data_IF_888593588282
#
_entry.id   IF_888593588282
#
_cell.length_a   1.000
_cell.length_b   1.000
_cell.length_c   1.000
_cell.angle_alpha   90.00
_cell.angle_beta   90.00
_cell.angle_gamma   90.00
#
_symmetry.space_group_name_H-M   'P 1'
#
loop_
_entity.id
_entity.type
_entity.pdbx_description
1 polymer ?
#
# COMPACT_ATOMS: atom_id res chain seq x y z
N UNK A 1 -39.62 14.39 -30.44
CA UNK A 1 -38.26 13.56 -30.63
C UNK A 1 -36.60 14.36 -30.07
N UNK A 2 -36.26 15.38 -30.81
CA UNK A 2 -35.26 15.77 -30.44
C UNK A 2 -35.02 15.57 -28.80
N UNK A 3 -35.75 16.83 -28.08
CA UNK A 3 -35.85 16.93 -26.80
C UNK A 3 -36.00 16.06 -25.62
N UNK A 4 -35.99 14.92 -26.06
CA UNK A 4 -36.12 13.56 -25.21
C UNK A 4 -34.77 13.16 -25.43
N UNK A 5 -34.40 12.95 -26.55
CA UNK A 5 -32.69 12.67 -26.53
C UNK A 5 -31.80 13.62 -26.01
N UNK A 6 -31.76 14.94 -25.89
CA UNK A 6 -31.10 15.72 -25.32
C UNK A 6 -30.92 15.49 -24.06
N UNK A 7 -32.27 15.43 -23.42
CA UNK A 7 -32.10 15.65 -21.86
C UNK A 7 -31.43 13.94 -21.49
N UNK A 8 -31.82 12.94 -21.90
CA UNK A 8 -30.81 12.01 -21.70
C UNK A 8 -29.44 11.78 -22.09
N UNK A 9 -28.55 12.36 -22.61
CA UNK A 9 -27.59 12.46 -23.37
C UNK A 9 -27.06 13.53 -22.20
N UNK A 10 -27.30 14.43 -21.81
CA UNK A 10 -27.56 15.32 -20.49
C UNK A 10 -27.33 14.35 -19.09
N UNK A 11 -28.16 13.91 -19.19
CA UNK A 11 -28.27 13.05 -17.98
C UNK A 11 -27.63 12.17 -17.87
N UNK A 12 -26.80 11.75 -19.00
CA UNK A 12 -25.80 10.33 -18.91
C UNK A 12 -24.42 11.48 -18.77
N UNK A 13 -24.64 12.15 -19.84
CA UNK A 13 -23.20 13.02 -19.35
C UNK A 13 -22.74 13.46 -17.30
N UNK A 14 -23.82 14.05 -17.31
CA UNK A 14 -23.89 14.02 -15.73
C UNK A 14 -23.71 12.76 -14.79
N UNK A 15 -23.98 11.57 -15.09
CA UNK A 15 -23.94 10.85 -14.78
C UNK A 15 -22.49 10.17 -14.64
N UNK A 16 -22.03 10.16 -16.17
CA UNK A 16 -20.67 9.87 -16.12
C UNK A 16 -19.31 10.99 -16.30
N UNK A 17 -19.79 12.26 -15.50
CA UNK A 17 -19.13 13.44 -15.00
C UNK A 17 -19.28 13.21 -13.19
N UNK A 18 -20.41 12.51 -13.05
CA UNK A 18 -20.35 12.50 -11.51
C UNK A 18 -19.75 11.01 -11.01
N UNK A 19 -19.60 10.21 -12.08
CA UNK A 19 -18.92 9.12 -11.70
C UNK A 19 -17.76 9.62 -12.09
N UNK A 20 -16.71 10.37 -12.63
CA UNK A 20 -15.76 10.61 -13.18
C UNK A 20 -14.86 11.47 -11.75
N UNK A 21 -15.46 11.23 -10.31
CA UNK A 21 -15.22 12.40 -9.19
C UNK A 21 -15.60 11.07 -8.54
N UNK A 22 -16.20 9.91 -7.90
CA UNK A 22 -16.26 8.76 -7.15
C UNK A 22 -14.97 7.58 -7.12
N UNK A 23 -14.09 8.20 -6.09
CA UNK A 23 -13.43 7.11 -5.92
C UNK A 23 -13.75 6.73 -4.28
N UNK A 24 -14.58 6.17 -4.14
CA UNK A 24 -15.22 5.08 -2.74
C UNK A 24 -14.05 4.38 -2.22
N UNK A 25 -13.41 3.86 -2.98
CA UNK A 25 -12.04 2.80 -2.34
C UNK A 25 -10.97 4.30 -2.04
N UNK A 26 -10.74 5.10 -2.75
CA UNK A 26 -9.58 5.60 -2.47
C UNK A 26 -10.46 6.80 -1.26
N UNK A 27 -11.45 6.92 -0.65
CA UNK A 27 -12.03 7.62 0.45
C UNK A 27 -11.66 6.34 1.93
N UNK A 28 -11.62 5.24 1.57
CA UNK A 28 -11.66 4.07 2.52
C UNK A 28 -9.82 4.29 3.16
N UNK A 29 -9.42 4.60 1.76
CA UNK A 29 -7.68 4.36 2.45
C UNK A 29 -7.47 6.03 2.82
N UNK A 30 -8.07 7.15 2.51
CA UNK A 30 -8.10 8.02 3.38
C UNK A 30 -8.23 8.25 4.98
N UNK A 31 -8.91 7.42 5.25
CA UNK A 31 -9.25 6.97 6.75
C UNK A 31 -8.19 6.66 6.98
N UNK A 32 -7.41 5.19 6.55
CA UNK A 32 -6.08 4.52 7.20
C UNK A 32 -5.17 5.92 6.50
N UNK A 33 -4.84 6.41 5.96
CA UNK A 33 -3.81 7.68 5.62
C UNK A 33 -4.30 8.48 6.91
N UNK A 34 -5.44 8.97 7.58
CA UNK A 34 -5.53 9.85 8.84
C UNK A 34 -4.82 8.96 9.91
N UNK A 35 -5.42 8.21 10.31
CA UNK A 35 -4.92 7.40 11.61
C UNK A 35 -3.45 6.80 11.32
N UNK A 36 -2.93 6.79 9.78
CA UNK A 36 -1.32 6.35 9.93
C UNK A 36 -0.24 7.63 10.39
N UNK A 37 -0.90 8.32 9.74
CA UNK A 37 -0.74 10.14 9.98
C UNK A 37 -0.34 10.84 11.78
N UNK A 38 -1.66 9.79 12.36
CA UNK A 38 -2.14 10.29 13.56
C UNK A 38 -0.86 9.34 14.17
N UNK A 39 -0.47 7.91 14.14
CA UNK A 39 0.40 7.32 14.51
C UNK A 39 1.91 7.83 14.14
N UNK A 40 2.10 8.16 13.26
CA UNK A 40 3.36 8.51 13.03
C UNK A 40 4.02 10.04 14.09
N UNK A 41 2.90 10.89 13.72
CA UNK A 41 3.25 11.91 14.87
C UNK A 41 3.51 11.33 16.09
N UNK A 42 2.46 10.53 16.66
CA UNK A 42 2.78 9.78 18.12
C UNK A 42 3.81 9.51 18.40
N UNK A 43 3.97 8.78 17.16
CA UNK A 43 5.51 7.61 17.45
C UNK A 43 7.00 9.01 17.10
N UNK A 44 7.10 10.25 16.52
CA UNK A 44 8.09 11.36 16.42
C UNK A 44 7.87 11.47 18.07
N UNK A 45 6.67 12.06 18.44
CA UNK A 45 6.85 12.25 19.96
C UNK A 45 7.02 11.54 21.14
N UNK A 46 6.97 10.26 20.70
CA UNK A 46 7.71 9.28 21.82
C UNK A 46 9.17 9.10 21.17
N UNK A 47 9.93 9.57 20.32
CA UNK A 47 11.36 9.17 19.97
C UNK A 47 11.78 10.53 20.09
N UNK A 48 11.26 11.66 20.44
CA UNK A 48 11.78 12.94 21.12
C UNK A 48 12.14 12.47 22.60
N UNK A 49 10.57 12.41 23.08
CA UNK A 49 10.65 12.60 24.69
C UNK A 49 11.57 10.83 24.80
N UNK A 50 11.47 10.17 24.18
CA UNK A 50 12.75 9.09 24.47
C UNK A 50 13.97 9.71 24.94
N UNK A 51 14.36 10.37 23.75
CA UNK A 51 15.66 11.24 23.86
C UNK A 51 15.87 12.16 25.14
N UNK A 52 14.36 12.78 24.98
CA UNK A 52 14.98 13.79 26.01
C UNK A 52 15.39 13.14 27.53
N UNK A 53 14.56 11.77 27.82
CA UNK A 53 14.73 10.60 29.51
C UNK A 53 15.94 10.30 29.49
N UNK A 54 16.89 10.44 28.48
CA UNK A 54 18.54 9.53 28.78
C UNK A 54 18.76 11.16 29.40
N UNK A 55 18.96 12.08 29.31
CA UNK A 55 19.21 13.13 30.27
C UNK A 55 18.46 13.47 31.44
N UNK A 56 19.39 13.21 32.61
CA UNK A 56 18.58 13.59 34.12
C UNK A 56 18.05 15.00 34.62
N UNK A 57 16.83 15.28 35.06
CA UNK A 57 16.50 16.49 35.24
C UNK A 57 15.35 16.50 36.17
N UNK A 58 14.71 17.68 36.71
CA UNK A 58 14.06 17.76 38.08
C UNK A 58 12.38 17.06 37.69
N UNK A 59 11.69 16.92 36.11
CA UNK A 59 10.69 16.53 35.96
C UNK A 59 10.83 15.01 35.11
N UNK A 60 11.64 14.21 35.06
CA UNK A 60 11.78 12.98 34.48
C UNK A 60 11.05 12.01 34.39
N UNK A 61 10.04 12.05 35.72
CA UNK A 61 9.46 11.19 35.85
C UNK A 61 7.70 11.45 35.09
N UNK A 62 7.48 12.83 34.84
CA UNK A 62 6.35 13.01 34.38
C UNK A 62 6.62 12.60 32.69
N UNK A 63 7.99 12.64 32.15
CA UNK A 63 8.38 12.48 30.95
C UNK A 63 8.32 11.49 30.69
N UNK A 64 8.80 10.20 31.66
CA UNK A 64 8.40 8.80 31.76
C UNK A 64 6.65 8.37 31.81
N UNK A 65 6.11 9.23 31.87
CA UNK A 65 4.55 9.09 32.64
C UNK A 65 4.02 9.09 30.48
N UNK A 66 4.50 10.47 30.27
CA UNK A 66 4.20 10.56 28.91
C UNK A 66 4.46 9.43 27.82
N UNK A 67 5.77 8.97 28.39
CA UNK A 67 6.46 8.03 27.12
C UNK A 67 5.84 6.87 26.66
N UNK A 68 5.15 6.00 28.26
CA UNK A 68 4.19 5.09 28.43
C UNK A 68 2.94 5.16 27.67
N UNK A 69 2.30 6.24 28.18
CA UNK A 69 1.08 6.24 27.71
C UNK A 69 1.30 6.75 25.95
N UNK A 70 1.83 7.29 25.89
CA UNK A 70 2.20 7.66 23.99
C UNK A 70 2.35 6.48 23.28
N UNK A 71 3.27 5.68 24.09
CA UNK A 71 3.80 3.85 23.26
C UNK A 71 2.01 3.42 23.29
N UNK A 72 1.75 2.83 24.56
CA UNK A 72 0.19 2.25 24.68
C UNK A 72 -0.36 2.88 23.89
N UNK A 73 -1.03 3.97 23.44
CA UNK A 73 -1.86 4.72 22.17
C UNK A 73 -1.57 4.11 21.09
N UNK A 74 -0.32 4.50 21.12
CA UNK A 74 0.52 4.33 19.41
C UNK A 74 0.19 2.71 19.10
N UNK A 75 0.52 1.78 19.90
CA UNK A 75 0.35 0.48 19.76
C UNK A 75 -1.53 -0.13 19.35
N UNK A 76 -2.06 0.62 20.57
CA UNK A 76 -3.59 0.46 20.43
C UNK A 76 -3.75 0.75 18.99
N UNK A 77 -3.91 2.25 18.18
CA UNK A 77 -4.03 2.82 17.45
C UNK A 77 -3.80 2.48 16.08
N UNK A 78 -2.30 1.25 15.80
CA UNK A 78 -2.09 1.12 15.16
C UNK A 78 -2.61 -0.33 14.64
N UNK A 79 -2.85 -0.80 15.54
CA UNK A 79 -3.59 -2.25 15.57
C UNK A 79 -4.86 -1.96 15.44
N UNK A 80 -5.50 -0.93 15.64
CA UNK A 80 -6.89 -0.82 15.29
C UNK A 80 -7.04 -0.60 13.92
N UNK A 81 -5.95 0.09 13.38
CA UNK A 81 -6.10 0.78 12.07
C UNK A 81 -5.81 -0.52 11.10
N UNK A 82 -5.12 -1.32 11.32
CA UNK A 82 -4.44 -2.44 10.76
C UNK A 82 -5.74 -3.48 10.57
N UNK A 83 -6.13 -3.91 11.76
CA UNK A 83 -7.13 -4.81 11.71
C UNK A 83 -8.42 -4.24 10.94
N UNK A 84 -9.03 -3.04 11.89
CA UNK A 84 -10.13 -2.72 11.03
C UNK A 84 -10.14 -1.95 9.40
N UNK A 85 -9.48 -0.77 9.70
CA UNK A 85 -9.26 0.07 8.25
C UNK A 85 -8.54 -0.19 7.46
N UNK A 86 -7.55 -1.02 7.33
CA UNK A 86 -6.71 -1.71 6.21
C UNK A 86 -7.28 -2.57 5.66
N UNK A 87 -8.14 -3.69 6.40
CA UNK A 87 -8.89 -4.91 6.07
C UNK A 87 -10.33 -4.30 5.49
N UNK A 88 -11.17 -3.35 6.16
CA UNK A 88 -12.15 -2.63 5.20
C UNK A 88 -11.48 -2.25 3.92
N UNK A 89 -10.65 -1.52 3.71
CA UNK A 89 -10.14 -0.95 2.51
C UNK A 89 -9.82 -1.64 1.27
N UNK A 90 -8.64 -2.65 1.83
CA UNK A 90 -7.97 -3.61 0.94
C UNK A 90 -9.42 -4.89 0.23
N UNK A 91 -9.94 -5.57 1.34
CA UNK A 91 -11.07 -5.79 0.72
C UNK A 91 -12.34 -5.52 0.15
N UNK A 92 -12.20 -3.76 -0.22
CA UNK A 92 -13.31 -3.87 -1.49
C UNK A 92 -12.50 -3.43 -2.05
N UNK A 93 -10.72 -3.29 -1.94
CA UNK A 93 -10.18 -2.53 -3.54
C UNK A 93 -9.83 -3.84 -4.40
N UNK A 94 -9.98 -5.46 -3.56
CA UNK A 94 -10.15 -6.43 -4.30
C UNK A 94 -11.14 -6.74 -4.99
N UNK A 95 -12.52 -6.67 -4.39
CA UNK A 95 -13.69 -6.27 -5.25
C UNK A 95 -13.90 -6.10 -6.35
N UNK A 96 -13.68 -4.47 -6.38
CA UNK A 96 -13.86 -3.32 -7.44
C UNK A 96 -12.51 -3.68 -8.51
N UNK A 97 -11.38 -4.32 -7.84
CA UNK A 97 -10.70 -4.78 -9.16
C UNK A 97 -10.87 -6.19 -9.82
N UNK A 98 -11.60 -6.94 -9.26
CA UNK A 98 -12.05 -8.48 -10.03
C UNK A 98 -13.41 -7.59 -10.56
N UNK A 99 -13.92 -6.80 -10.28
CA UNK A 99 -15.20 -6.25 -10.93
C UNK A 99 -14.78 -5.18 -12.34
N UNK A 100 -13.35 -4.93 -12.16
CA UNK A 100 -13.07 -4.18 -13.41
C UNK A 100 -12.37 -5.22 -14.40
N UNK A 101 -11.93 -6.34 -13.63
CA UNK A 101 -11.42 -7.36 -14.40
C UNK A 101 -12.32 -7.58 -15.54
N UNK A 102 -13.76 -8.03 -14.93
CA UNK A 102 -14.75 -9.60 -15.14
C UNK A 102 -15.95 -8.45 -15.45
N UNK A 103 -15.89 -6.62 -15.33
CA UNK A 103 -17.12 -6.35 -15.54
C UNK A 103 -18.40 -6.82 -14.74
N UNK A 104 -18.07 -7.34 -13.95
CA UNK A 104 -19.17 -8.20 -12.98
C UNK A 104 -19.92 -7.32 -11.49
N UNK A 105 -21.01 -6.91 -11.17
CA UNK A 105 -20.88 -5.87 -10.10
C UNK A 105 -20.77 -6.98 -8.66
N UNK A 106 -20.09 -6.81 -8.24
CA UNK A 106 -19.94 -7.64 -6.68
C UNK A 106 -20.11 -6.85 -5.84
N UNK A 107 -19.82 -5.30 -5.94
CA UNK A 107 -19.91 -4.48 -5.32
C UNK A 107 -20.35 -3.04 -6.17
N UNK A 108 -20.79 -2.16 -5.06
CA UNK A 108 -21.40 -0.68 -5.46
C UNK A 108 -20.16 -0.24 -5.34
N UNK A 109 -19.38 -0.23 -4.46
CA UNK A 109 -18.13 0.85 -4.64
C UNK A 109 -17.73 1.36 -5.97
N UNK A 110 -16.59 2.37 -6.12
CA UNK A 110 -16.09 2.53 -6.99
C UNK A 110 -14.83 3.08 -7.02
N UNK A 111 -13.58 3.09 -8.11
CA UNK A 111 -12.52 3.84 -8.22
C UNK A 111 -12.69 4.55 -9.00
N UNK A 112 -11.11 5.61 -9.15
CA UNK A 112 -11.19 6.40 -10.33
C UNK A 112 -10.96 5.74 -11.34
N UNK A 113 -12.04 6.76 -13.08
CA UNK A 113 -11.43 6.03 -14.14
C UNK A 113 -10.90 5.27 -14.38
N UNK A 114 -9.85 6.15 -14.36
CA UNK A 114 -7.73 6.36 -14.78
C UNK A 114 -7.11 5.22 -14.29
N UNK A 115 -7.67 4.52 -13.50
CA UNK A 115 -6.53 3.78 -12.28
C UNK A 115 -6.15 2.82 -12.86
N UNK A 116 -6.75 1.90 -13.90
CA UNK A 116 -5.66 1.01 -14.82
C UNK A 116 -5.55 1.83 -16.08
N UNK A 117 -4.28 1.74 -16.78
CA UNK A 117 -3.88 2.22 -18.33
C UNK A 117 -3.26 1.42 -19.23
N UNK A 118 -5.13 0.65 -19.38
CA UNK A 118 -4.84 -0.86 -20.53
C UNK A 118 -6.16 -0.71 -20.66
N UNK A 119 -5.93 -1.24 -22.40
CA UNK A 119 -7.61 -1.21 -23.17
C UNK A 119 -8.16 -2.80 -22.92
N UNK A 120 -7.53 -3.69 -22.46
CA UNK A 120 -7.70 -5.16 -22.23
C UNK A 120 -9.35 -5.10 -22.21
N UNK A 121 -10.21 -6.10 -23.24
CA UNK A 121 -11.52 -6.64 -22.78
C UNK A 121 -11.28 -7.47 -21.18
N UNK A 122 -12.60 -7.39 -20.80
CA UNK A 122 -12.75 -8.05 -19.42
C UNK A 122 -12.75 -9.46 -20.09
N UNK A 123 -11.60 -10.08 -18.90
CA UNK A 123 -10.67 -11.74 -18.87
C UNK A 123 -9.78 -11.59 -17.85
N UNK A 124 -9.74 -12.65 -17.75
CA UNK A 124 -8.36 -13.21 -17.14
C UNK A 124 -7.25 -12.44 -17.23
N UNK A 125 -7.26 -12.16 -18.84
CA UNK A 125 -5.75 -11.67 -19.23
C UNK A 125 -6.00 -9.96 -18.78
N UNK A 126 -7.04 -9.19 -18.44
CA UNK A 126 -7.50 -8.10 -18.07
C UNK A 126 -7.13 -7.80 -16.84
N UNK A 127 -7.44 -9.06 -15.91
CA UNK A 127 -7.05 -9.13 -14.67
C UNK A 127 -5.11 -9.01 -14.31
N UNK A 128 -4.63 -10.17 -15.35
CA UNK A 128 -3.13 -10.02 -15.08
C UNK A 128 -2.06 -9.32 -15.60
N UNK A 129 -2.72 -7.88 -16.77
CA UNK A 129 -2.26 -6.82 -17.10
C UNK A 129 -2.56 -5.84 -15.90
N UNK A 130 -3.93 -5.57 -15.03
CA UNK A 130 -4.45 -4.60 -14.48
C UNK A 130 -3.15 -5.26 -13.26
N UNK A 131 -3.12 -6.62 -12.57
CA UNK A 131 -1.90 -7.31 -11.76
C UNK A 131 -0.52 -6.58 -11.77
N UNK A 132 0.13 -6.63 -13.17
CA UNK A 132 1.26 -6.57 -13.85
C UNK A 132 1.16 -4.70 -13.42
N UNK A 133 0.39 -4.40 -14.03
CA UNK A 133 0.57 -2.71 -13.64
C UNK A 133 0.42 -1.89 -11.68
N UNK A 134 -0.12 -2.85 -11.27
CA UNK A 134 -0.37 -2.97 -9.77
C UNK A 134 0.92 -2.89 -9.17
N UNK A 135 1.85 -3.89 -9.64
CA UNK A 135 3.07 -4.50 -8.96
C UNK A 135 3.93 -3.77 -9.54
N UNK A 136 4.02 -2.95 -10.58
CA UNK A 136 5.00 -2.07 -11.39
C UNK A 136 5.53 -0.92 -10.28
N UNK A 137 4.04 -0.45 -10.30
CA UNK A 137 3.80 0.92 -9.35
C UNK A 137 4.25 0.46 -8.24
N UNK A 138 3.85 -0.70 -7.58
CA UNK A 138 4.45 -0.91 -6.41
C UNK A 138 5.87 -0.98 -6.30
N UNK A 139 6.32 -1.89 -6.98
CA UNK A 139 7.48 -1.73 -7.13
C UNK A 139 8.74 -0.58 -7.30
N UNK A 140 8.22 0.15 -7.91
CA UNK A 140 8.85 1.66 -7.84
C UNK A 140 9.02 2.12 -6.65
N UNK A 141 7.64 3.03 -6.11
CA UNK A 141 7.34 3.33 -4.63
C UNK A 141 8.11 2.79 -3.83
N UNK A 142 8.24 1.36 -3.46
CA UNK A 142 8.56 0.48 -2.11
C UNK A 142 10.20 0.90 -2.37
N UNK A 143 10.58 0.81 -3.68
CA UNK A 143 11.59 0.70 -3.90
C UNK A 143 12.56 2.63 -3.39
N UNK A 144 11.72 3.69 -3.73
CA UNK A 144 12.11 4.53 -3.51
C UNK A 144 11.73 4.78 -1.91
N UNK A 145 10.79 4.14 -0.79
CA UNK A 145 10.40 4.07 0.25
C UNK A 145 11.89 3.73 1.33
N UNK A 146 12.45 2.75 0.36
CA UNK A 146 13.24 1.28 1.19
C UNK A 146 14.52 3.11 2.18
N UNK A 147 14.71 3.53 1.35
CA UNK A 147 15.88 4.74 2.34
C UNK A 147 15.35 5.55 3.97
N UNK A 148 13.89 5.76 3.65
CA UNK A 148 13.42 6.46 4.74
C UNK A 148 12.77 5.56 6.00
N UNK A 149 12.37 4.26 5.18
CA UNK A 149 11.87 3.20 6.45
C UNK A 149 13.12 2.71 6.65
N UNK A 150 14.03 2.37 6.10
CA UNK A 150 15.55 2.11 6.49
C UNK A 150 16.23 2.61 7.72
N UNK A 151 15.90 4.29 7.37
CA UNK A 151 16.79 5.13 8.32
C UNK A 151 16.05 5.28 9.48
N UNK A 152 14.25 5.27 9.58
CA UNK A 152 13.72 5.21 10.46
C UNK A 152 14.00 4.02 11.79
N UNK A 153 13.98 2.90 11.08
CA UNK A 153 14.77 1.45 11.63
C UNK A 153 15.60 1.59 12.05
N UNK A 154 16.72 2.05 11.71
CA UNK A 154 17.83 2.30 12.76
C UNK A 154 18.00 3.46 13.31
N UNK A 155 17.47 4.45 13.45
CA UNK A 155 17.33 5.98 14.98
C UNK A 155 16.76 4.71 15.89
N UNK A 156 15.62 4.13 15.44
CA UNK A 156 14.85 3.29 16.52
C UNK A 156 15.92 2.23 17.17
N UNK A 157 16.64 1.76 16.46
CA UNK A 157 17.61 0.70 17.23
C UNK A 157 18.70 1.54 18.23
N UNK A 158 19.40 2.46 17.85
CA UNK A 158 20.31 3.05 17.90
C UNK A 158 19.68 3.85 19.38
N UNK A 159 18.63 4.62 19.54
CA UNK A 159 17.78 5.24 20.55
C UNK A 159 17.45 3.84 21.57
N UNK A 160 17.14 2.24 21.23
CA UNK A 160 16.98 1.79 22.70
C UNK A 160 17.68 0.64 22.71
N UNK A 161 18.99 1.05 22.57
CA UNK A 161 20.28 0.37 22.65
C UNK A 161 20.76 1.42 23.72
N UNK A 162 20.84 2.97 23.44
CA UNK A 162 21.33 3.77 24.53
C UNK A 162 20.26 3.78 25.61
N UNK A 163 19.26 3.51 25.73
CA UNK A 163 17.98 3.49 26.66
C UNK A 163 18.08 2.35 27.36
N UNK A 164 19.10 1.29 27.20
CA UNK A 164 19.11 -0.23 27.39
C UNK A 164 20.61 0.14 28.56
N UNK A 165 21.20 0.99 27.83
CA UNK A 165 22.45 1.22 28.96
C UNK A 165 22.31 2.02 29.83
N UNK A 166 21.22 2.86 30.04
CA UNK A 166 20.68 4.19 31.12
C UNK A 166 20.00 3.73 32.14
N UNK A 167 19.53 2.54 32.54
CA UNK A 167 18.47 1.88 32.74
C UNK A 167 18.77 1.54 34.26
N UNK A 168 17.90 2.26 35.94
CA UNK A 168 18.17 2.63 36.95
C UNK A 168 16.17 2.14 37.27
N UNK A 169 16.18 2.31 38.75
CA UNK A 169 14.91 1.33 39.05
C UNK A 169 13.62 1.92 38.68
N UNK A 170 13.21 2.74 38.51
CA UNK A 170 11.95 3.69 37.76
C UNK A 170 11.89 3.36 35.99
N UNK A 171 13.20 2.99 36.23
CA UNK A 171 13.32 3.24 34.19
C UNK A 171 12.99 1.29 34.03
N UNK A 172 12.62 0.52 35.02
CA UNK A 172 12.03 -0.62 33.81
C UNK A 172 10.64 -0.98 33.50
N UNK A 173 10.13 -0.10 34.23
CA UNK A 173 8.66 0.03 33.12
C UNK A 173 8.71 0.26 31.68
N UNK A 174 9.38 1.52 31.80
CA UNK A 174 9.52 2.47 30.57
C UNK A 174 10.17 1.43 29.37
N UNK A 175 11.08 0.75 29.98
CA UNK A 175 12.02 -0.20 29.28
C UNK A 175 11.09 -1.38 28.97
N UNK A 176 10.73 -1.76 29.42
CA UNK A 176 9.01 -2.47 29.17
C UNK A 176 8.27 -2.37 28.03
N UNK A 177 7.75 -1.07 27.57
CA UNK A 177 7.27 -0.48 26.98
C UNK A 177 7.86 -0.20 25.86
N UNK A 178 9.12 0.56 25.31
CA UNK A 178 9.56 0.50 24.93
C UNK A 178 10.09 -0.13 24.20
N UNK A 179 10.72 -1.68 24.54
CA UNK A 179 10.87 -2.99 23.78
C UNK A 179 9.26 -3.28 22.67
N UNK A 180 8.45 -3.30 24.18
CA UNK A 180 7.28 -3.74 23.07
C UNK A 180 6.98 -2.04 21.59
N UNK A 181 7.22 -1.14 21.73
CA UNK A 181 7.05 -0.18 20.98
C UNK A 181 8.27 -0.46 19.92
N UNK A 182 9.56 -0.48 20.43
CA UNK A 182 9.96 -0.63 19.15
C UNK A 182 10.23 -1.65 18.65
N UNK A 183 10.30 -3.20 19.00
CA UNK A 183 9.76 -4.58 18.81
C UNK A 183 8.29 -4.29 17.50
N UNK A 184 7.38 -3.39 17.38
CA UNK A 184 6.08 -3.47 16.81
C UNK A 184 6.34 -2.41 15.43
N UNK A 185 7.73 -1.13 15.57
CA UNK A 185 7.91 -0.89 14.11
C UNK A 185 9.05 -1.53 13.96
N UNK A 186 10.20 -2.37 14.51
CA UNK A 186 10.92 -3.74 13.73
C UNK A 186 10.30 -4.47 12.92
N UNK A 187 8.98 -5.03 12.94
CA UNK A 187 8.26 -5.87 12.79
C UNK A 187 7.63 -5.04 11.54
N UNK A 188 7.15 -4.00 11.61
CA UNK A 188 6.77 -3.46 10.35
C UNK A 188 7.82 -3.34 9.66
N UNK A 189 8.95 -3.13 9.67
CA UNK A 189 10.11 -2.44 8.67
C UNK A 189 10.58 -4.02 8.38
N UNK A 190 10.17 -5.48 8.93
CA UNK A 190 10.89 -6.80 8.75
C UNK A 190 9.47 -7.22 7.35
N UNK A 191 8.63 -6.71 7.95
CA UNK A 191 7.31 -6.67 6.53
C UNK A 191 7.79 -6.17 5.25
N UNK A 192 8.03 -4.79 5.52
CA UNK A 192 8.51 -4.14 4.20
C UNK A 192 9.47 -4.43 3.48
N UNK A 193 10.47 -4.85 4.41
CA UNK A 193 11.82 -5.69 3.75
C UNK A 193 11.20 -6.95 3.08
N UNK A 194 10.41 -7.80 2.95
CA UNK A 194 9.97 -8.71 2.90
C UNK A 194 8.93 -8.26 1.61
N UNK A 195 8.14 -7.52 1.74
CA UNK A 195 6.86 -7.09 0.28
C UNK A 195 7.79 -6.48 -0.46
N UNK A 196 9.10 -5.86 -0.07
CA UNK A 196 9.99 -5.37 -1.21
C UNK A 196 10.63 -6.47 -2.32
N UNK A 197 11.06 -7.13 -1.37
CA UNK A 197 11.75 -8.44 -2.17
C UNK A 197 10.91 -9.46 -2.49
N UNK A 198 9.21 -9.39 -2.63
CA UNK A 198 8.57 -10.15 -2.84
C UNK A 198 7.75 -9.82 -4.32
N UNK A 199 7.53 -8.23 -4.18
CA UNK A 199 7.12 -7.48 -5.23
C UNK A 199 8.62 -7.62 -6.43
N UNK A 200 9.31 -7.59 -6.54
CA UNK A 200 10.28 -7.67 -7.18
C UNK A 200 10.08 -8.64 -7.68
N UNK A 201 9.90 -10.52 -7.01
CA UNK A 201 9.62 -11.46 -7.80
C UNK A 201 8.64 -11.34 -8.56
N UNK A 202 7.50 -11.22 -8.18
CA UNK A 202 5.60 -11.08 -8.79
C UNK A 202 6.34 -10.33 -10.25
N UNK A 203 6.83 -8.97 -10.33
CA UNK A 203 7.35 -8.53 -11.19
C UNK A 203 7.64 -9.29 -12.33
N UNK A 204 8.52 -10.05 -12.16
CA UNK A 204 9.52 -10.79 -12.76
C UNK A 204 8.82 -11.51 -13.53
N UNK A 205 8.05 -12.33 -12.46
CA UNK A 205 7.10 -13.64 -13.27
C UNK A 205 6.00 -13.24 -14.62
N UNK A 206 5.44 -11.39 -13.58
CA UNK A 206 4.30 -11.40 -14.71
C UNK A 206 5.68 -10.63 -15.93
N UNK A 207 6.46 -9.67 -15.76
CA UNK A 207 7.11 -9.58 -17.04
C UNK A 207 7.71 -10.91 -17.89
N UNK A 208 7.93 -12.05 -17.14
CA UNK A 208 8.00 -13.35 -18.02
C UNK A 208 6.95 -13.44 -18.65
N UNK A 209 5.75 -13.61 -18.41
CA UNK A 209 4.59 -14.14 -18.95
C UNK A 209 3.86 -13.07 -20.11
N UNK A 210 4.07 -12.08 -19.73
CA UNK A 210 3.79 -11.09 -20.46
C UNK A 210 4.27 -10.33 -21.91
N UNK A 211 5.73 -10.42 -21.34
CA UNK A 211 6.74 -9.92 -22.31
C UNK A 211 7.74 -10.55 -22.75
N UNK A 212 8.43 -11.08 -22.15
CA UNK A 212 9.65 -11.93 -22.32
C UNK A 212 9.51 -13.21 -23.19
N UNK A 213 8.64 -14.34 -22.45
CA UNK A 213 8.31 -15.32 -23.20
C UNK A 213 6.50 -16.04 -22.37
N UNK A 214 5.54 -15.33 -23.62
CA UNK A 214 4.46 -15.74 -23.20
C UNK A 214 4.32 -17.44 -23.41
N UNK A 215 3.83 -17.88 -22.18
CA UNK A 215 2.83 -19.34 -22.71
C UNK A 215 2.66 -19.55 -23.98
N UNK A 216 2.62 -20.37 -24.76
CA UNK A 216 2.10 -20.46 -25.97
C UNK A 216 0.38 -21.28 -25.75
N UNK A 217 0.95 -22.28 -24.69
CA UNK A 217 -0.62 -22.85 -24.05
C UNK A 217 -1.10 -21.81 -23.31
N UNK A 218 -3.15 -21.49 -23.52
CA UNK A 218 -3.44 -20.48 -23.02
C UNK A 218 -3.74 -20.73 -21.57
N UNK A 219 -4.10 -22.27 -21.20
CA UNK A 219 -4.31 -23.12 -19.71
C UNK A 219 -2.73 -22.94 -18.90
N UNK A 220 -1.53 -22.90 -19.29
CA UNK A 220 -0.64 -22.33 -18.91
C UNK A 220 -0.18 -20.65 -18.32
N UNK A 221 -0.76 -20.03 -19.56
CA UNK A 221 -1.19 -18.12 -19.57
C UNK A 221 -2.10 -18.28 -18.48
N UNK A 222 -3.18 -18.70 -17.95
CA UNK A 222 -4.21 -18.20 -17.17
C UNK A 222 -3.67 -19.08 -15.64
N UNK A 223 -2.98 -20.18 -15.43
CA UNK A 223 -2.34 -20.26 -14.10
C UNK A 223 -1.12 -19.11 -13.69
N UNK A 224 -0.42 -19.01 -14.65
CA UNK A 224 0.47 -17.90 -14.49
C UNK A 224 0.27 -17.07 -13.70
N UNK A 225 -1.11 -16.21 -14.58
CA UNK A 225 -2.12 -14.60 -14.12
C UNK A 225 -2.36 -15.09 -12.84
N UNK A 226 -3.05 -16.42 -12.22
CA UNK A 226 -3.79 -16.80 -11.27
C UNK A 226 -2.94 -16.61 -10.34
N UNK A 227 -1.76 -17.60 -10.07
CA UNK A 227 -0.68 -17.84 -9.52
C UNK A 227 0.03 -16.54 -8.78
N UNK A 228 0.76 -15.52 -10.26
CA UNK A 228 0.82 -13.91 -9.53
C UNK A 228 0.09 -13.17 -9.07
N UNK A 229 -1.47 -13.35 -9.41
CA UNK A 229 -2.27 -12.10 -8.66
C UNK A 229 -2.50 -12.59 -7.07
N UNK A 230 -2.66 -13.78 -7.51
CA UNK A 230 -3.32 -14.08 -5.72
C UNK A 230 -1.86 -14.03 -5.13
N UNK A 231 -0.82 -14.15 -5.42
CA UNK A 231 1.05 -13.83 -4.49
C UNK A 231 0.65 -12.09 -4.52
N UNK A 232 0.24 -11.60 -5.25
CA UNK A 232 0.30 -9.92 -4.76
C UNK A 232 -0.44 -9.75 -4.10
N UNK A 233 -1.50 -9.77 -3.92
CA UNK A 233 -2.72 -10.06 -3.30
C UNK A 233 -3.17 -10.31 -1.74
N UNK A 234 -2.37 -11.51 -2.04
CA UNK A 234 -2.08 -12.59 -0.65
C UNK A 234 -0.64 -11.46 -0.15
N UNK A 235 0.08 -10.96 -0.65
CA UNK A 235 1.44 -10.19 0.14
C UNK A 235 0.88 -8.54 0.52
N UNK A 236 0.06 -7.90 -0.24
CA UNK A 236 -0.64 -6.87 0.05
C UNK A 236 -1.26 -6.90 1.62
N UNK A 237 -2.07 -7.72 1.28
CA UNK A 237 -2.89 -7.99 2.79
C UNK A 237 -1.96 -8.53 4.04
N UNK A 238 -1.16 -9.66 3.82
CA UNK A 238 -0.63 -9.70 4.89
C UNK A 238 0.52 -8.62 5.09
N UNK A 239 1.39 -8.21 4.52
CA UNK A 239 1.73 -6.99 5.13
C UNK A 239 1.56 -5.77 5.37
N UNK A 240 0.56 -5.03 4.75
CA UNK A 240 -0.51 -4.28 4.71
C UNK A 240 0.66 -2.96 5.04
N UNK A 241 1.68 -3.17 4.09
CA UNK A 241 2.74 -1.78 3.41
C UNK A 241 1.99 -0.68 3.03
N UNK A 242 1.58 0.48 3.20
CA UNK A 242 1.15 2.09 2.99
C UNK A 242 2.03 2.16 2.35
N UNK A 243 1.75 2.20 0.81
CA UNK A 243 2.54 2.99 -0.55
C UNK A 243 2.69 4.35 0.00
N UNK A 244 3.91 5.20 -0.20
CA UNK A 244 4.31 6.58 -0.49
C UNK A 244 2.86 7.25 -1.52
N UNK A 245 1.72 7.91 -0.80
CA UNK A 245 1.13 8.82 -1.70
C UNK A 245 1.96 9.79 -2.57
N UNK A 246 2.77 10.77 -1.63
CA UNK A 246 3.75 11.73 -2.31
C UNK A 246 4.78 10.91 -2.95
N UNK A 247 4.94 9.68 -3.10
CA UNK A 247 6.25 9.62 -4.13
C UNK A 247 4.96 8.88 -5.45
N UNK A 248 3.91 8.06 -5.32
CA UNK A 248 3.05 7.92 -6.17
C UNK A 248 2.90 9.07 -7.05
N UNK A 249 2.02 10.59 -6.34
CA UNK A 249 1.79 11.20 -7.23
C UNK A 249 3.11 11.90 -8.02
N UNK A 250 3.96 12.36 -7.67
CA UNK A 250 5.69 12.98 -8.06
C UNK A 250 5.87 11.89 -8.69
N UNK A 251 5.60 10.75 -9.38
CA UNK A 251 6.21 10.19 -10.33
C UNK A 251 4.80 9.44 -10.58
N UNK A 252 3.72 9.50 -11.16
CA UNK A 252 2.55 9.01 -11.66
C UNK A 252 2.81 9.59 -13.24
N UNK A 253 3.25 10.63 -14.14
CA UNK A 253 3.27 10.54 -14.61
C UNK A 253 4.67 10.08 -15.95
N UNK A 254 5.21 9.81 -15.29
CA UNK A 254 6.68 8.96 -15.60
C UNK A 254 6.24 7.47 -15.65
N UNK A 255 5.44 7.03 -14.27
CA UNK A 255 5.32 5.31 -14.55
C UNK A 255 4.08 5.61 -15.49
N UNK A 256 2.93 5.97 -15.93
CA UNK A 256 2.07 5.78 -16.90
C UNK A 256 3.03 5.72 -18.33
N UNK A 257 3.90 6.73 -18.47
CA UNK A 257 4.63 6.65 -19.70
C UNK A 257 5.53 5.31 -19.92
N UNK A 258 5.93 4.78 -18.43
CA UNK A 258 6.93 3.63 -18.52
C UNK A 258 6.07 2.26 -18.74
N UNK A 259 4.84 2.47 -18.07
CA UNK A 259 3.94 1.53 -18.25
C UNK A 259 3.57 1.30 -19.91
N UNK A 260 2.58 2.56 -20.22
CA UNK A 260 2.54 2.16 -22.11
C UNK A 260 3.34 1.72 -22.80
N UNK A 261 4.44 1.59 -22.51
CA UNK A 261 5.38 1.22 -23.42
C UNK A 261 5.68 -0.59 -23.04
N UNK A 262 5.74 -0.91 -22.11
CA UNK A 262 5.23 -2.12 -21.50
C UNK A 262 4.09 -2.85 -22.25
N UNK A 263 3.16 -2.17 -21.73
CA UNK A 263 1.75 -2.55 -22.31
C UNK A 263 1.84 -3.09 -24.08
N UNK A 264 2.30 -1.77 -24.86
CA UNK A 264 2.53 -1.80 -25.90
C UNK A 264 3.15 -3.09 -27.18
N UNK A 265 4.41 -3.39 -25.81
CA UNK A 265 5.38 -4.70 -25.74
C UNK A 265 4.87 -6.12 -25.75
N UNK A 266 4.21 -5.87 -24.60
CA UNK A 266 2.86 -7.18 -24.18
C UNK A 266 2.00 -7.40 -25.20
N UNK A 267 1.08 -6.81 -26.01
CA UNK A 267 0.03 -6.75 -26.95
C UNK A 267 0.98 -6.82 -28.37
N UNK A 268 1.92 -6.78 -28.89
CA UNK A 268 2.86 -6.95 -29.76
C UNK A 268 2.68 -8.68 -29.98
N UNK A 269 3.21 -9.09 -28.91
CA UNK A 269 4.17 -10.79 -28.48
C UNK A 269 2.89 -11.32 -28.72
N UNK A 270 1.76 -10.99 -27.70
CA UNK A 270 0.23 -11.46 -27.82
C UNK A 270 -0.21 -11.64 -29.53
N UNK A 271 -0.02 -10.66 -30.19
CA UNK A 271 -0.57 -10.82 -31.63
C UNK A 271 0.40 -11.55 -32.56
N UNK A 272 1.89 -11.76 -32.22
CA UNK A 272 2.82 -12.60 -33.38
C UNK A 272 2.70 -13.94 -33.17
N UNK A 273 1.49 -14.44 -32.59
CA UNK A 273 1.38 -16.07 -32.00
C UNK A 273 -0.20 -16.62 -32.22
N UNK A 274 -0.40 -15.62 -33.12
CA UNK A 274 -1.84 -16.31 -33.74
C UNK A 274 -1.44 -15.98 -35.23
#
# INVERSE_FOLDING_TARGET
>A
INLYNENNNITKEKIEKGQKEKDDVGKLFKRVDTLENITDFLFYINLVVSGITIIEFEYQDLFFIINILTSLTYILLTNFNDIYYKNVAENERRKVFIKDSFNVAITDKTTSRDYYNNEEKESIKKMGLNTFENVFFTKFIVKKMTIFESLKAFVIIVLFVFLLVEVKNLEFLVLITQTVFSSEHLFKYVKFCYFKLHVVRIYRKLREVFVVNPPSNENVFIVNILDSTMDYECLKFYCKVSLSFRIYKKYNEKLNKEWDNIYENAKKNSKSKV
#
